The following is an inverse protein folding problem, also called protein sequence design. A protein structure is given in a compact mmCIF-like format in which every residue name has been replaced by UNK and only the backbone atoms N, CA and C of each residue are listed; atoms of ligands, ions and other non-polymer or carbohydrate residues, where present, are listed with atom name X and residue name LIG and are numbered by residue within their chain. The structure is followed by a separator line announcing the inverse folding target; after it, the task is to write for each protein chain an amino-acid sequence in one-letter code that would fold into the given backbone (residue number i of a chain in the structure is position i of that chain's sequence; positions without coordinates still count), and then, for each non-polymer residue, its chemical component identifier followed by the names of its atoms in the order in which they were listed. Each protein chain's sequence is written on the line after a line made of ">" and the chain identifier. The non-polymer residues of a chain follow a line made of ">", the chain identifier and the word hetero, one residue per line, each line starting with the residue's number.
data_IF_843485001269
#
_entry.id   IF_843485001269
#
_cell.length_a   1.000
_cell.length_b   1.000
_cell.length_c   1.000
_cell.angle_alpha   90.00
_cell.angle_beta   90.00
_cell.angle_gamma   90.00
#
_symmetry.space_group_name_H-M   'P 1'
#
loop_
_entity.id
_entity.type
_entity.pdbx_description
1 polymer ?
#
# COMPACT_ATOMS: atom_id res chain seq x y z
N UNK A 1 15.77 -44.01 17.91
CA UNK A 1 16.03 -42.46 17.84
C UNK A 1 15.82 -41.79 16.55
N UNK A 2 14.87 -40.88 16.60
CA UNK A 2 14.64 -39.92 15.45
C UNK A 2 15.01 -38.35 15.75
N UNK A 3 16.35 -37.79 15.28
CA UNK A 3 16.47 -36.47 15.50
C UNK A 3 15.69 -35.84 14.66
N UNK A 4 14.84 -34.58 15.42
CA UNK A 4 13.97 -33.72 14.70
C UNK A 4 14.98 -32.99 13.61
N UNK A 5 14.93 -32.46 12.74
CA UNK A 5 15.12 -31.45 11.79
C UNK A 5 15.56 -30.29 12.88
N UNK A 6 16.32 -29.50 13.24
CA UNK A 6 16.57 -28.05 13.53
C UNK A 6 16.55 -27.29 12.34
N UNK A 7 15.49 -26.68 11.90
CA UNK A 7 15.48 -25.76 10.58
C UNK A 7 16.08 -24.55 11.37
N UNK A 8 17.24 -23.99 10.72
CA UNK A 8 18.18 -23.10 11.43
C UNK A 8 17.00 -21.45 10.88
N UNK A 9 17.18 -21.02 12.17
CA UNK A 9 16.07 -19.42 12.46
C UNK A 9 16.56 -18.80 11.49
N UNK A 10 18.06 -18.53 10.91
CA UNK A 10 18.32 -17.83 10.41
C UNK A 10 17.90 -17.45 8.56
N UNK A 11 17.30 -19.38 8.26
CA UNK A 11 16.92 -19.20 6.67
C UNK A 11 15.66 -18.82 6.61
N UNK A 12 14.67 -19.01 7.77
CA UNK A 12 13.50 -18.75 7.92
C UNK A 12 13.26 -17.09 7.81
N UNK A 13 13.57 -16.00 8.38
CA UNK A 13 14.20 -14.67 8.20
C UNK A 13 14.48 -13.99 6.71
N UNK A 14 15.46 -14.77 6.21
CA UNK A 14 16.50 -14.47 4.96
C UNK A 14 15.15 -14.47 4.03
N UNK A 15 14.05 -15.45 3.79
CA UNK A 15 12.99 -15.86 2.76
C UNK A 15 12.03 -14.86 3.13
N UNK A 16 11.78 -14.11 4.60
CA UNK A 16 10.60 -13.64 4.32
C UNK A 16 11.22 -11.84 3.85
N UNK A 17 12.20 -11.92 4.19
CA UNK A 17 12.73 -10.41 3.91
C UNK A 17 12.41 -10.75 2.70
N UNK A 18 12.91 -11.34 1.63
CA UNK A 18 12.91 -11.86 0.39
C UNK A 18 11.39 -11.66 -0.64
N UNK A 19 10.55 -12.11 0.37
CA UNK A 19 8.96 -12.34 0.06
C UNK A 19 8.31 -10.50 0.84
N UNK A 20 8.53 -9.71 1.65
CA UNK A 20 8.49 -8.58 1.75
C UNK A 20 9.34 -7.57 0.55
N UNK A 21 10.40 -8.06 0.37
CA UNK A 21 10.84 -7.34 -0.52
C UNK A 21 10.18 -6.96 -1.98
N UNK A 22 10.13 -8.54 -2.45
CA UNK A 22 8.80 -8.69 -3.53
C UNK A 22 7.79 -7.94 -3.12
N UNK A 23 6.73 -7.74 -2.40
CA UNK A 23 5.93 -7.51 -2.24
C UNK A 23 5.78 -5.89 -2.31
N UNK A 24 7.24 -5.00 -1.68
CA UNK A 24 7.26 -3.79 -1.32
C UNK A 24 7.51 -2.95 -2.93
N UNK A 25 8.29 -3.73 -3.91
CA UNK A 25 8.84 -3.78 -5.23
C UNK A 25 7.32 -3.92 -6.02
N UNK A 26 6.34 -4.32 -5.45
CA UNK A 26 4.59 -4.20 -6.58
C UNK A 26 4.31 -3.45 -6.06
N UNK A 27 4.16 -2.99 -5.13
CA UNK A 27 3.66 -1.43 -4.73
C UNK A 27 4.40 -0.41 -5.18
N UNK A 28 5.68 -0.23 -5.85
CA UNK A 28 6.46 1.29 -6.30
C UNK A 28 4.97 1.82 -7.63
N UNK A 29 5.13 2.89 -7.03
CA UNK A 29 4.19 3.60 -8.42
C UNK A 29 2.76 3.55 -7.92
N UNK A 30 2.61 2.90 -7.07
CA UNK A 30 1.06 2.99 -6.47
C UNK A 30 0.76 4.30 -5.71
N UNK A 31 -0.28 4.29 -6.11
CA UNK A 31 -0.98 5.59 -4.62
C UNK A 31 -0.75 5.03 -3.60
N UNK A 32 -0.63 5.48 -2.83
CA UNK A 32 -0.80 5.28 -1.27
C UNK A 32 -1.49 6.04 -0.22
N UNK A 33 -2.25 5.88 0.99
CA UNK A 33 -2.84 6.99 1.59
C UNK A 33 -2.66 6.60 2.96
N UNK A 34 -1.73 7.91 3.27
CA UNK A 34 -1.59 7.89 4.45
C UNK A 34 -2.04 8.82 5.37
N UNK A 35 -1.87 8.25 6.96
CA UNK A 35 -2.77 8.72 7.72
C UNK A 35 -1.35 9.76 8.44
N UNK A 36 -1.22 10.70 9.00
CA UNK A 36 0.01 10.81 9.83
C UNK A 36 -0.74 11.13 11.38
N UNK A 37 0.44 11.00 12.50
CA UNK A 37 0.12 11.58 13.80
C UNK A 37 -0.85 12.35 13.79
N UNK A 38 -0.67 13.64 13.41
CA UNK A 38 -0.78 14.62 13.61
C UNK A 38 -2.44 15.20 12.74
N UNK A 39 -2.86 13.71 12.27
CA UNK A 39 -4.32 14.06 11.63
C UNK A 39 -4.01 14.08 10.22
N UNK A 40 -3.18 14.75 9.97
CA UNK A 40 -2.75 15.07 7.86
C UNK A 40 -3.34 13.44 7.21
N UNK A 41 -3.93 13.41 6.60
CA UNK A 41 -3.99 12.68 4.87
C UNK A 41 -3.39 13.16 3.98
N UNK A 42 -2.49 12.74 3.81
CA UNK A 42 -1.52 12.39 2.48
C UNK A 42 -1.65 10.98 1.65
N UNK A 43 -1.78 11.33 0.03
CA UNK A 43 -2.28 10.88 -0.85
C UNK A 43 -1.36 10.79 -1.89
N UNK A 44 -0.68 10.24 -1.94
CA UNK A 44 0.79 10.29 -3.43
C UNK A 44 1.55 9.02 -4.19
N UNK A 45 2.07 8.99 -4.46
CA UNK A 45 2.38 8.02 -5.39
C UNK A 45 4.05 7.47 -4.87
N UNK A 46 3.93 6.33 -4.62
CA UNK A 46 5.20 5.38 -3.84
C UNK A 46 6.20 5.13 -4.25
N UNK A 47 7.48 5.95 -4.02
CA UNK A 47 8.54 6.05 -5.26
C UNK A 47 9.74 5.41 -4.07
N UNK A 48 9.83 4.83 -2.62
CA UNK A 48 10.84 4.32 -2.73
C UNK A 48 10.21 4.44 -1.12
N UNK A 49 10.68 2.83 -0.25
CA UNK A 49 11.04 2.96 1.31
C UNK A 49 12.47 2.83 1.42
N UNK A 50 12.94 3.32 2.76
CA UNK A 50 14.39 2.84 3.15
C UNK A 50 14.11 2.02 4.70
N UNK A 51 15.26 1.47 4.78
CA UNK A 51 15.38 0.59 5.76
C UNK A 51 14.52 0.84 7.30
N UNK A 52 14.82 2.16 7.59
CA UNK A 52 14.28 2.61 8.65
C UNK A 52 12.63 2.90 8.63
N UNK A 53 12.42 2.25 6.79
CA UNK A 53 10.11 2.33 6.80
C UNK A 53 10.09 3.75 6.42
N UNK A 54 11.12 4.78 6.13
CA UNK A 54 10.70 6.09 6.25
C UNK A 54 10.20 5.78 4.61
N UNK A 55 9.15 6.69 4.00
CA UNK A 55 8.07 6.76 2.85
C UNK A 55 8.64 8.03 1.81
N UNK A 56 9.12 8.06 0.94
CA UNK A 56 9.08 9.28 -0.22
C UNK A 56 8.14 8.98 -1.01
N UNK A 57 7.00 10.10 -0.66
CA UNK A 57 5.87 10.03 -1.76
C UNK A 57 5.98 10.74 -2.66
N UNK A 58 5.49 10.83 -3.70
CA UNK A 58 5.48 11.55 -5.53
C UNK A 58 3.96 12.18 -5.63
N UNK A 59 3.95 13.10 -6.38
CA UNK A 59 3.12 13.74 -6.79
C UNK A 59 1.78 13.51 -5.48
N UNK A 60 2.21 13.92 -4.52
CA UNK A 60 1.35 13.85 -3.35
C UNK A 60 0.29 15.22 -3.22
N UNK A 61 -0.85 15.06 -2.89
CA UNK A 61 -1.50 16.07 -2.27
C UNK A 61 -2.00 15.40 -0.61
N UNK A 62 -2.25 16.46 -0.11
CA UNK A 62 -3.29 16.61 1.32
C UNK A 62 -4.28 16.91 1.14
N UNK A 63 -5.10 15.79 1.91
CA UNK A 63 -6.36 16.12 1.95
C UNK A 63 -7.22 16.88 3.22
N UNK A 64 -7.30 17.90 2.59
CA UNK A 64 -7.88 19.08 4.10
C UNK A 64 -9.53 18.61 3.85
N UNK A 65 -10.36 18.55 5.51
CA UNK A 65 -11.63 18.72 5.23
C UNK A 65 -11.54 20.24 5.60
N UNK A 66 -12.77 20.36 5.28
CA UNK A 66 -13.66 21.87 5.59
C UNK A 66 -14.74 21.55 6.14
N UNK A 67 -15.13 22.38 7.17
CA UNK A 67 -16.48 21.63 7.94
C UNK A 67 -18.11 22.39 7.15
N UNK A 68 -17.66 22.97 5.96
CA UNK A 68 -18.45 23.45 5.03
C UNK A 68 -19.15 22.73 3.42
N UNK A 69 -17.59 21.87 2.94
CA UNK A 69 -17.31 21.43 2.00
C UNK A 69 -16.73 19.99 1.71
N UNK A 70 -17.10 19.11 1.08
CA UNK A 70 -16.42 18.51 0.47
C UNK A 70 -14.88 18.35 0.52
N UNK A 71 -14.05 17.70 0.57
CA UNK A 71 -12.55 17.37 1.18
C UNK A 71 -11.63 18.16 -0.18
N UNK A 72 -11.19 18.76 0.07
CA UNK A 72 -10.28 19.83 -0.68
C UNK A 72 -8.51 18.80 -0.95
N UNK A 73 -8.40 18.94 -2.11
CA UNK A 73 -7.26 18.18 -2.24
C UNK A 73 -6.18 19.82 -2.25
N UNK A 74 -4.79 19.26 -1.54
CA UNK A 74 -3.90 20.88 -1.68
C UNK A 74 -2.71 19.92 -2.15
N UNK A 75 -2.35 20.45 -3.33
CA UNK A 75 -1.10 19.34 -3.67
C UNK A 75 0.04 19.95 -3.06
N UNK A 76 1.18 19.49 -2.81
CA UNK A 76 2.53 19.35 -1.55
C UNK A 76 3.32 18.72 -2.55
N UNK A 77 3.23 18.25 -3.70
CA UNK A 77 4.45 17.55 -4.69
C UNK A 77 5.28 16.15 -3.74
N UNK A 78 6.49 16.41 -3.58
CA UNK A 78 7.26 14.88 -3.05
C UNK A 78 7.09 15.13 -1.72
N UNK A 79 7.22 14.24 -0.89
CA UNK A 79 6.93 14.51 0.66
C UNK A 79 7.83 13.36 1.28
N UNK A 80 8.14 13.56 2.47
CA UNK A 80 9.60 12.48 3.21
C UNK A 80 8.11 12.14 4.34
N UNK A 81 7.64 10.96 4.49
CA UNK A 81 6.77 10.26 5.63
C UNK A 81 7.63 9.90 6.66
N UNK A 82 8.36 10.50 7.42
CA UNK A 82 9.37 9.39 8.54
C UNK A 82 7.74 8.56 9.38
N UNK A 83 8.65 7.00 9.27
CA UNK A 83 8.02 6.50 9.93
C UNK A 83 7.43 6.31 11.33
N UNK A 84 8.29 7.15 12.15
CA UNK A 84 7.92 7.56 13.59
C UNK A 84 6.52 8.20 13.40
N UNK A 85 6.15 8.83 12.59
CA UNK A 85 4.98 10.13 12.24
C UNK A 85 3.92 9.81 11.69
N UNK A 86 4.16 8.08 10.41
CA UNK A 86 2.94 7.43 9.85
C UNK A 86 1.96 6.87 11.05
N UNK A 87 0.83 6.96 11.06
CA UNK A 87 -0.51 6.47 12.13
C UNK A 87 -1.04 5.32 11.07
N UNK A 88 -1.05 5.37 9.78
CA UNK A 88 -1.75 4.24 8.96
C UNK A 88 -0.89 4.09 7.18
N UNK A 89 -0.95 3.44 6.42
CA UNK A 89 -0.79 3.31 4.86
C UNK A 89 -1.37 2.48 4.09
N UNK A 90 -2.13 2.68 3.46
CA UNK A 90 -3.16 1.81 2.56
C UNK A 90 -2.61 2.21 0.98
N UNK A 91 -3.04 1.02 0.37
CA UNK A 91 -2.87 1.20 -1.00
C UNK A 91 -4.24 1.95 -1.40
N UNK A 92 -4.40 2.93 -2.34
CA UNK A 92 -5.39 3.61 -2.40
C UNK A 92 -5.88 3.26 -3.96
N UNK A 93 -7.08 3.16 -4.15
CA UNK A 93 -7.95 2.56 -5.21
C UNK A 93 -8.89 3.46 -5.20
N UNK A 94 -8.74 4.02 -6.70
CA UNK A 94 -9.44 5.12 -6.98
C UNK A 94 -11.11 4.11 -6.99
N UNK A 95 -12.10 4.99 -7.19
CA UNK A 95 -13.79 4.73 -7.15
C UNK A 95 -13.74 4.67 -8.45
N UNK A 96 -13.09 4.90 -9.99
CA UNK A 96 -13.53 4.12 -11.13
C UNK A 96 -12.39 2.64 -11.19
N UNK A 97 -11.14 2.75 -10.70
CA UNK A 97 -10.50 1.55 -10.50
C UNK A 97 -11.00 0.37 -9.70
N UNK A 98 -11.85 0.70 -8.64
CA UNK A 98 -13.28 -0.19 -7.94
C UNK A 98 -14.00 -0.60 -8.50
N UNK A 99 -14.64 -0.12 -9.23
CA UNK A 99 -15.85 -0.53 -10.41
C UNK A 99 -15.30 -1.45 -11.56
N UNK A 100 -14.64 -1.17 -12.06
CA UNK A 100 -13.56 -2.21 -12.73
C UNK A 100 -13.31 -3.15 -12.35
N UNK A 101 -12.11 -3.10 -11.06
CA UNK A 101 -12.14 -4.80 -10.88
C UNK A 101 -13.45 -5.20 -10.37
N UNK A 102 -14.66 -5.22 -10.11
CA UNK A 102 -15.67 -5.86 -9.28
C UNK A 102 -16.16 -6.20 -10.54
N UNK A 103 -16.42 -5.77 -11.87
CA UNK A 103 -16.86 -6.37 -12.67
C UNK A 103 -15.81 -7.39 -13.52
N UNK A 104 -14.73 -7.20 -13.49
CA UNK A 104 -13.66 -8.07 -14.02
C UNK A 104 -13.85 -9.15 -13.20
N UNK A 105 -14.02 -8.87 -11.80
CA UNK A 105 -14.17 -10.44 -11.01
C UNK A 105 -15.80 -11.04 -11.18
N UNK A 106 -16.73 -10.14 -11.33
CA UNK A 106 -17.66 -11.04 -11.90
C UNK A 106 -17.92 -11.40 -13.08
N UNK A 107 -17.21 -10.75 -14.16
CA UNK A 107 -17.02 -12.02 -15.64
C UNK A 107 -16.31 -12.90 -15.15
N UNK A 108 -15.37 -13.11 -14.59
CA UNK A 108 -14.32 -14.34 -14.38
C UNK A 108 -15.56 -15.96 -13.60
N UNK A 109 -15.83 -15.15 -13.27
CA UNK A 109 -17.40 -16.29 -12.00
C UNK A 109 -18.43 -16.66 -13.35
N UNK A 110 -19.20 -15.96 -14.63
CA UNK A 110 -19.97 -16.38 -15.47
C UNK A 110 -19.21 -17.51 -16.35
N UNK A 111 -17.59 -17.18 -16.36
CA UNK A 111 -17.15 -18.09 -17.45
C UNK A 111 -16.72 -19.81 -17.25
N UNK A 112 -16.76 -19.46 -15.67
CA UNK A 112 -16.75 -20.63 -14.62
C UNK A 112 -17.79 -21.68 -14.95
N UNK A 113 -18.78 -21.44 -15.14
CA UNK A 113 -20.47 -21.37 -15.12
C UNK A 113 -20.89 -22.37 -16.33
N UNK A 114 -20.60 -21.89 -17.49
CA UNK A 114 -21.04 -22.12 -18.40
C UNK A 114 -19.95 -23.34 -19.17
N UNK A 115 -19.53 -24.15 -18.43
CA UNK A 115 -18.25 -25.51 -18.82
C UNK A 115 -19.22 -26.53 -17.88
N UNK A 116 -20.74 -26.61 -17.69
CA UNK A 116 -21.15 -27.38 -16.95
C UNK A 116 -22.03 -27.66 -17.80
#
# INVERSE_FOLDING_TARGET
>A
MSSKPSVDSAEVRSQQDQEALATVRKLLHKRLKVVVKDGRVLIGEFLCIDKQANLILGNTYQQVQSDSAPFKERPIGQVLVPASQRKSCHVEVMPNERECLVHLLQAQQEIVTSDC
#
